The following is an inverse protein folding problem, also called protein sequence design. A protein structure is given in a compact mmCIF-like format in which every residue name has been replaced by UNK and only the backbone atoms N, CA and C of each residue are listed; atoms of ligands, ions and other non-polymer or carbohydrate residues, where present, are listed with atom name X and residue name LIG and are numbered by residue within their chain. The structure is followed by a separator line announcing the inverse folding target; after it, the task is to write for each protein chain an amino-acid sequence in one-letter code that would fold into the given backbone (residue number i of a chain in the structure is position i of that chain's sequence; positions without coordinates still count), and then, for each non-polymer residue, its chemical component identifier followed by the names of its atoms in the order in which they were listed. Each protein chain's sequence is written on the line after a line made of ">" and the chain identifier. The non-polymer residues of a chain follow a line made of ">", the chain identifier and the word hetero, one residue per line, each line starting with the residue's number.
data_IF_071014522896
#
_entry.id   IF_071014522896
#
_cell.length_a   1.000
_cell.length_b   1.000
_cell.length_c   1.000
_cell.angle_alpha   90.00
_cell.angle_beta   90.00
_cell.angle_gamma   90.00
#
_symmetry.space_group_name_H-M   'P 1'
#
loop_
_entity.id
_entity.type
_entity.pdbx_description
1 polymer ?
#
# COMPACT_ATOMS: atom_id res chain seq x y z
N UNK A 1 -6.00 -15.72 -4.29
CA UNK A 1 -6.76 -14.14 -3.27
C UNK A 1 -5.43 -13.66 -2.30
N UNK A 2 -4.43 -13.05 -2.18
CA UNK A 2 -3.78 -12.57 -1.47
C UNK A 2 -4.10 -11.13 -1.30
N UNK A 3 -3.87 -9.97 -2.28
CA UNK A 3 -4.45 -8.71 -2.77
C UNK A 3 -5.56 -8.29 -1.98
N UNK A 4 -6.78 -9.28 -2.73
CA UNK A 4 -8.05 -8.82 -2.25
C UNK A 4 -8.86 -9.89 -1.71
N UNK A 5 -10.17 -9.67 -1.36
CA UNK A 5 -10.91 -11.17 -0.95
C UNK A 5 -11.50 -11.65 -1.03
N UNK A 6 -11.62 -13.08 -0.95
CA UNK A 6 -12.25 -14.45 -2.07
C UNK A 6 -13.05 -13.85 -2.77
N UNK A 7 -14.44 -12.76 -2.11
CA UNK A 7 -15.40 -12.30 -2.60
C UNK A 7 -15.37 -11.83 -4.07
N UNK A 8 -14.69 -11.38 -4.78
CA UNK A 8 -14.22 -10.98 -5.69
C UNK A 8 -14.25 -11.85 -7.02
N UNK A 9 -13.07 -12.83 -6.41
CA UNK A 9 -12.56 -13.81 -7.54
C UNK A 9 -13.04 -14.31 -8.87
N UNK A 10 -14.18 -14.55 -8.62
CA UNK A 10 -15.05 -14.77 -10.00
C UNK A 10 -15.84 -13.46 -10.75
N UNK A 11 -15.52 -12.43 -10.10
CA UNK A 11 -16.15 -11.50 -11.01
C UNK A 11 -14.50 -10.56 -11.76
N UNK A 12 -13.40 -11.34 -11.49
CA UNK A 12 -12.09 -10.58 -12.22
C UNK A 12 -12.12 -11.10 -13.83
N UNK A 13 -11.59 -10.15 -14.26
CA UNK A 13 -11.54 -10.23 -16.25
C UNK A 13 -10.29 -9.26 -16.44
N UNK A 14 -9.75 -10.32 -17.33
CA UNK A 14 -9.02 -9.25 -18.13
C UNK A 14 -8.85 -9.06 -19.17
N UNK A 15 -9.19 -7.43 -19.56
CA UNK A 15 -8.68 -6.63 -21.23
C UNK A 15 -7.80 -6.53 -21.19
N UNK A 16 -7.62 -7.20 -22.24
CA UNK A 16 -5.82 -7.06 -23.23
C UNK A 16 -6.17 -6.08 -24.29
N UNK A 17 -5.46 -5.17 -24.35
CA UNK A 17 -5.30 -4.28 -25.62
C UNK A 17 -4.11 -4.50 -26.69
N UNK A 18 -4.08 -4.08 -27.87
CA UNK A 18 -2.84 -3.93 -28.52
C UNK A 18 -3.20 -5.80 -29.04
N UNK A 19 -4.24 -5.78 -29.32
CA UNK A 19 -4.45 -7.47 -29.96
C UNK A 19 -4.68 -7.46 -31.34
N UNK A 20 -3.86 -7.51 -32.08
CA UNK A 20 -3.42 -7.59 -33.64
C UNK A 20 -3.96 -8.54 -34.34
N UNK A 21 -4.89 -9.46 -33.68
CA UNK A 21 -5.63 -10.61 -34.11
C UNK A 21 -4.76 -12.21 -33.89
N UNK A 22 -3.80 -12.06 -33.19
CA UNK A 22 -2.73 -13.27 -32.27
C UNK A 22 -2.87 -13.74 -31.04
N UNK A 23 -2.88 -14.43 -30.85
CA UNK A 23 -2.84 -15.01 -29.21
C UNK A 23 -2.07 -13.91 -28.59
N UNK A 24 -2.13 -12.47 -27.97
CA UNK A 24 -1.57 -12.03 -27.09
C UNK A 24 -0.38 -12.56 -26.02
N UNK A 25 0.89 -12.06 -26.19
CA UNK A 25 1.88 -12.67 -25.45
C UNK A 25 1.76 -13.01 -23.93
N UNK A 26 0.71 -11.47 -23.52
CA UNK A 26 0.54 -11.88 -21.94
C UNK A 26 -0.09 -12.89 -21.52
N UNK A 27 -1.07 -13.31 -22.55
CA UNK A 27 -1.64 -14.75 -21.80
C UNK A 27 -0.72 -15.82 -21.50
N UNK A 28 0.45 -15.71 -22.11
CA UNK A 28 1.38 -17.43 -21.69
C UNK A 28 1.48 -16.19 -19.97
N UNK A 29 2.29 -15.33 -20.13
CA UNK A 29 2.49 -14.82 -18.34
C UNK A 29 1.33 -14.61 -17.52
N UNK A 30 0.24 -14.18 -18.28
CA UNK A 30 -0.87 -14.31 -17.10
C UNK A 30 -1.12 -15.86 -16.60
N UNK A 31 -0.93 -17.15 -17.03
CA UNK A 31 -1.23 -18.26 -17.02
C UNK A 31 -0.08 -18.86 -15.83
N UNK A 32 0.99 -17.96 -16.26
CA UNK A 32 2.23 -18.55 -14.99
C UNK A 32 1.74 -17.53 -13.78
N UNK A 33 1.79 -16.33 -13.58
CA UNK A 33 1.41 -15.45 -12.81
C UNK A 33 1.00 -15.93 -10.88
N UNK A 34 -0.17 -17.25 -11.12
CA UNK A 34 -0.19 -16.98 -10.22
C UNK A 34 -1.81 -16.72 -9.68
N UNK A 35 -1.94 -15.36 -10.43
CA UNK A 35 -3.10 -13.91 -10.05
C UNK A 35 -4.44 -14.97 -10.53
N UNK A 36 -5.07 -14.57 -10.16
CA UNK A 36 -6.61 -14.37 -10.36
C UNK A 36 -6.89 -13.62 -11.73
N UNK A 37 -7.03 -13.51 -13.20
CA UNK A 37 -7.27 -12.96 -14.13
C UNK A 37 -8.35 -13.27 -14.65
N UNK A 38 -9.14 -13.83 -14.49
CA UNK A 38 -10.52 -14.62 -14.89
C UNK A 38 -10.77 -14.73 -16.28
N UNK A 39 -11.81 -14.46 -16.99
CA UNK A 39 -12.14 -14.31 -18.37
C UNK A 39 -11.11 -13.58 -19.36
N UNK A 40 -10.55 -13.57 -20.47
CA UNK A 40 -9.67 -12.81 -20.81
C UNK A 40 -10.31 -12.46 -22.30
N UNK A 41 -10.41 -10.75 -22.54
CA UNK A 41 -11.08 -9.79 -23.43
C UNK A 41 -10.23 -9.35 -24.41
N UNK A 42 -9.99 -9.64 -25.62
CA UNK A 42 -8.90 -8.59 -26.37
C UNK A 42 -9.11 -7.55 -27.42
N UNK A 43 -8.59 -6.58 -26.87
CA UNK A 43 -9.50 -4.92 -27.79
C UNK A 43 -7.84 -4.72 -28.83
N UNK A 44 -8.53 -4.66 -30.14
CA UNK A 44 -7.73 -3.62 -31.06
C UNK A 44 -8.46 -2.36 -31.26
N UNK A 45 -7.56 -1.19 -30.01
CA UNK A 45 -7.98 -0.38 -30.80
C UNK A 45 -7.86 0.97 -31.54
N UNK A 46 -6.37 0.05 -32.30
CA UNK A 46 -6.05 0.80 -33.83
C UNK A 46 -7.41 1.69 -34.51
N UNK A 47 -8.72 1.03 -34.49
CA UNK A 47 -10.26 1.41 -35.49
C UNK A 47 -10.12 3.30 -34.82
N UNK A 48 -9.97 3.10 -33.37
CA UNK A 48 -10.36 4.56 -32.81
C UNK A 48 -9.59 5.62 -33.08
N UNK A 49 -7.77 4.90 -33.35
CA UNK A 49 -7.13 6.21 -33.92
C UNK A 49 -6.65 6.64 -35.28
N UNK A 50 -8.23 5.34 -36.29
CA UNK A 50 -8.04 5.46 -37.64
C UNK A 50 -8.36 7.26 -37.97
N UNK A 51 -8.09 7.18 -39.20
CA UNK A 51 -8.50 8.96 -39.67
C UNK A 51 -9.81 8.65 -40.68
N UNK A 52 -10.72 9.47 -39.89
CA UNK A 52 -12.34 9.57 -40.47
C UNK A 52 -12.64 10.32 -41.41
N UNK A 53 -11.60 11.42 -41.84
CA UNK A 53 -11.44 12.34 -42.66
C UNK A 53 -11.16 12.22 -44.28
N UNK A 54 -12.33 12.04 -45.07
CA UNK A 54 -11.57 11.83 -46.62
C UNK A 54 -12.31 10.31 -47.20
N UNK A 55 -12.44 9.70 -48.50
CA UNK A 55 -12.97 9.23 -49.41
C UNK A 55 -12.17 7.53 -49.36
N UNK A 56 -11.01 7.78 -48.19
CA UNK A 56 -10.42 6.67 -47.69
C UNK A 56 -10.19 6.24 -47.25
N UNK A 57 -11.60 5.70 -46.53
CA UNK A 57 -11.59 4.70 -45.36
C UNK A 57 -11.54 3.41 -45.55
N UNK A 58 -10.30 3.23 -45.44
CA UNK A 58 -9.39 2.03 -45.57
C UNK A 58 -10.50 0.66 -44.84
N UNK A 59 -10.40 -0.83 -45.95
CA UNK A 59 -11.33 -1.52 -45.17
C UNK A 59 -10.75 -1.76 -44.16
N UNK A 60 -9.65 -1.52 -43.61
CA UNK A 60 -8.76 -2.01 -42.72
C UNK A 60 -9.18 -1.20 -41.55
N UNK A 61 -9.53 0.37 -41.85
CA UNK A 61 -10.10 0.92 -40.11
C UNK A 61 -11.26 0.45 -40.22
N UNK A 62 -12.40 -0.02 -41.05
CA UNK A 62 -13.59 -0.73 -40.43
C UNK A 62 -13.54 -2.34 -40.22
N UNK A 63 -12.79 -2.73 -40.74
CA UNK A 63 -12.70 -3.90 -39.73
C UNK A 63 -12.13 -3.93 -38.83
N UNK A 64 -11.23 -3.29 -38.40
CA UNK A 64 -10.60 -2.88 -36.97
C UNK A 64 -11.61 -2.52 -36.26
N UNK A 65 -12.62 -1.29 -36.53
CA UNK A 65 -13.66 -1.04 -35.62
C UNK A 65 -14.71 -1.87 -35.59
N UNK A 66 -15.11 -2.70 -36.54
CA UNK A 66 -16.15 -4.22 -36.42
C UNK A 66 -15.34 -5.42 -35.63
N UNK A 67 -13.94 -5.18 -35.87
CA UNK A 67 -13.40 -6.36 -34.82
C UNK A 67 -13.44 -6.15 -33.08
N UNK A 68 -13.45 -4.65 -33.05
CA UNK A 68 -14.00 -3.78 -31.76
C UNK A 68 -14.93 -3.99 -31.19
N UNK A 69 -15.98 -3.75 -32.07
CA UNK A 69 -17.85 -4.09 -31.38
C UNK A 69 -18.13 -5.29 -31.09
N UNK A 70 -17.15 -6.50 -31.95
CA UNK A 70 -17.51 -7.79 -31.21
C UNK A 70 -16.84 -8.25 -30.09
N UNK A 71 -15.60 -7.74 -30.02
CA UNK A 71 -14.78 -7.93 -28.23
C UNK A 71 -15.71 -7.13 -27.73
N UNK A 72 -16.02 -6.30 -27.57
CA UNK A 72 -17.14 -5.24 -26.40
C UNK A 72 -18.78 -5.97 -26.57
N UNK A 73 -19.40 -6.71 -27.56
CA UNK A 73 -20.19 -7.26 -27.11
C UNK A 73 -20.31 -8.96 -26.36
N UNK A 74 -18.78 -8.97 -26.59
CA UNK A 74 -18.62 -10.39 -25.84
C UNK A 74 -18.35 -9.87 -24.18
N UNK A 75 -17.32 -8.84 -24.28
CA UNK A 75 -17.52 -8.53 -23.24
C UNK A 75 -18.29 -8.01 -21.73
N UNK A 76 -19.47 -7.36 -22.75
CA UNK A 76 -20.77 -7.06 -22.11
C UNK A 76 -21.33 -8.28 -22.44
N UNK A 77 -21.55 -9.33 -22.84
CA UNK A 77 -22.45 -10.55 -22.90
C UNK A 77 -22.12 -11.21 -21.61
N UNK A 78 -20.55 -11.29 -21.45
CA UNK A 78 -19.83 -12.07 -20.01
C UNK A 78 -20.22 -10.88 -18.85
N UNK A 79 -20.65 -10.01 -18.69
CA UNK A 79 -20.74 -8.96 -17.78
C UNK A 79 -21.95 -9.28 -17.49
N UNK A 80 -22.85 -9.96 -18.35
CA UNK A 80 -24.31 -9.87 -18.26
C UNK A 80 -24.51 -11.15 -17.17
N UNK A 81 -24.04 -11.99 -17.08
CA UNK A 81 -23.74 -13.04 -16.38
C UNK A 81 -23.17 -13.58 -15.30
N UNK A 82 -22.44 -12.24 -14.61
CA UNK A 82 -21.70 -12.09 -13.42
C UNK A 82 -22.49 -12.29 -12.22
N UNK A 83 -22.38 -12.82 -11.33
CA UNK A 83 -23.56 -12.63 -10.09
C UNK A 83 -22.50 -11.55 -9.23
N UNK A 84 -23.69 -10.49 -9.19
CA UNK A 84 -23.30 -9.47 -8.12
C UNK A 84 -22.92 -10.00 -6.62
N UNK A 85 -21.61 -9.52 -6.67
CA UNK A 85 -20.52 -9.89 -5.58
C UNK A 85 -20.63 -8.78 -3.94
N UNK A 86 -20.89 -9.53 -3.14
CA UNK A 86 -20.46 -8.81 -1.82
C UNK A 86 -19.01 -8.17 -1.87
N UNK A 87 -18.54 -6.78 -1.36
CA UNK A 87 -16.83 -6.36 -1.58
C UNK A 87 -16.30 -6.40 0.34
N UNK A 88 -17.36 -7.08 1.47
CA UNK A 88 -17.60 -7.26 2.46
C UNK A 88 -15.35 -8.07 2.55
N UNK A 89 -15.25 -9.13 2.57
CA UNK A 89 -14.08 -9.50 2.46
C UNK A 89 -12.87 -8.68 1.95
N UNK A 90 -13.13 -8.17 0.71
CA UNK A 90 -11.97 -7.23 0.31
C UNK A 90 -11.60 -5.96 0.43
N UNK A 91 -12.98 -5.75 1.26
CA UNK A 91 -13.04 -4.44 2.47
C UNK A 91 -12.10 -4.62 3.82
N UNK A 92 -12.35 -5.97 4.25
CA UNK A 92 -11.65 -6.31 5.85
C UNK A 92 -10.71 -6.04 5.34
N UNK A 93 -10.33 -7.22 4.40
CA UNK A 93 -8.84 -7.54 4.16
C UNK A 93 -7.93 -5.87 3.83
N UNK A 94 -8.39 -4.99 2.93
CA UNK A 94 -7.40 -3.85 2.60
C UNK A 94 -7.89 -2.72 4.45
N UNK A 95 -8.71 -3.55 5.32
CA UNK A 95 -8.42 -2.69 6.16
C UNK A 95 -7.35 -3.36 7.55
N UNK A 96 -7.70 -4.49 7.58
CA UNK A 96 -6.80 -5.34 8.06
C UNK A 96 -4.93 -4.63 8.01
N UNK A 97 -4.81 -4.83 6.21
CA UNK A 97 -3.59 -4.83 5.78
C UNK A 97 -3.43 -2.92 5.92
N UNK A 98 -4.03 -2.04 5.82
CA UNK A 98 -4.03 -0.64 6.61
C UNK A 98 -3.40 -0.36 8.10
N UNK A 99 -4.40 -1.27 8.77
CA UNK A 99 -4.09 -1.47 10.11
C UNK A 99 -2.57 -2.31 10.75
N UNK A 100 -2.10 -3.15 9.86
CA UNK A 100 -0.77 -4.02 9.97
C UNK A 100 0.14 -2.65 10.21
N UNK A 101 -0.14 -2.01 8.48
CA UNK A 101 0.87 -1.18 8.48
C UNK A 101 1.46 -0.23 9.65
N UNK A 102 0.15 0.68 9.94
CA UNK A 102 -0.09 1.47 11.06
C UNK A 102 1.04 1.24 12.37
N UNK A 103 0.14 -0.41 12.52
CA UNK A 103 0.97 -0.82 13.81
C UNK A 103 2.38 -1.05 13.58
N UNK A 104 3.30 -1.44 12.36
CA UNK A 104 4.54 -1.47 12.13
C UNK A 104 5.54 -0.26 11.83
N UNK A 105 4.45 0.86 11.96
CA UNK A 105 5.24 2.06 11.51
C UNK A 105 5.08 2.56 13.25
N UNK A 106 4.19 2.16 14.00
CA UNK A 106 4.48 2.63 15.20
C UNK A 106 5.16 1.44 16.23
N UNK A 107 5.80 0.37 15.37
CA UNK A 107 6.48 -0.32 16.47
C UNK A 107 8.08 -0.08 15.89
N UNK A 108 8.28 0.30 14.66
CA UNK A 108 9.47 0.89 15.17
C UNK A 108 10.28 1.87 15.59
N UNK A 109 10.03 2.67 15.78
CA UNK A 109 10.20 3.65 16.93
C UNK A 109 10.41 3.72 18.78
N UNK A 110 9.41 2.86 18.84
CA UNK A 110 9.15 2.00 19.95
C UNK A 110 10.53 1.26 20.47
N UNK A 111 11.02 0.37 19.06
CA UNK A 111 12.25 -0.60 19.27
C UNK A 111 13.13 0.66 19.53
N UNK A 112 13.35 1.35 18.90
CA UNK A 112 14.47 2.09 18.92
C UNK A 112 15.02 3.14 20.11
N UNK A 113 13.83 3.43 20.87
CA UNK A 113 13.53 3.98 21.55
C UNK A 113 14.55 2.87 22.69
N UNK A 114 13.42 1.82 22.76
CA UNK A 114 14.07 0.53 23.85
C UNK A 114 15.78 0.24 23.27
N UNK A 115 15.86 -0.10 22.15
CA UNK A 115 17.09 -0.33 22.02
C UNK A 115 18.41 0.97 22.78
N UNK A 116 17.78 1.91 22.13
CA UNK A 116 18.86 3.70 22.98
C UNK A 116 18.81 2.98 24.39
N UNK A 117 17.66 2.85 24.92
CA UNK A 117 17.66 2.95 26.55
C UNK A 117 18.54 1.72 27.04
N UNK A 118 18.73 0.50 26.36
CA UNK A 118 19.32 -0.54 26.73
C UNK A 118 20.78 -0.46 26.85
N UNK A 119 21.28 0.83 25.56
CA UNK A 119 22.60 1.22 25.22
C UNK A 119 23.16 2.22 26.59
N UNK A 120 22.06 3.21 26.50
CA UNK A 120 22.25 4.25 27.73
C UNK A 120 22.42 3.14 29.44
N UNK A 121 22.20 2.24 29.56
CA UNK A 121 21.95 1.73 31.22
C UNK A 121 23.11 0.64 31.05
N UNK A 122 23.47 0.44 29.77
CA UNK A 122 25.08 -0.44 29.76
C UNK A 122 26.15 0.49 29.57
N UNK A 123 25.93 2.06 29.38
CA UNK A 123 26.84 2.53 28.98
C UNK A 123 26.90 2.77 30.91
N UNK A 124 25.87 3.21 31.79
CA UNK A 124 25.64 3.57 33.08
C UNK A 124 26.34 2.28 33.82
N UNK A 125 25.99 1.46 33.75
CA UNK A 125 26.67 0.27 34.24
C UNK A 125 28.31 -0.06 34.07
N UNK A 126 28.45 0.51 33.06
CA UNK A 126 30.14 0.90 33.16
C UNK A 126 30.69 1.44 33.91
N UNK A 127 29.81 2.72 33.86
CA UNK A 127 30.47 3.98 34.63
C UNK A 127 30.41 3.55 35.77
N UNK A 128 29.90 3.21 36.58
CA UNK A 128 29.68 2.48 38.00
C UNK A 128 30.95 1.79 38.03
N UNK A 129 31.22 1.01 37.51
CA UNK A 129 32.05 -0.37 37.07
C UNK A 129 33.57 0.23 37.40
N UNK A 130 33.58 1.24 36.25
CA UNK A 130 35.06 2.11 36.79
C UNK A 130 35.30 2.86 37.58
N UNK A 131 34.35 3.24 38.13
CA UNK A 131 34.40 4.22 39.22
C UNK A 131 34.06 3.56 40.90
N UNK A 132 34.18 2.22 40.97
CA UNK A 132 33.59 1.05 42.15
C UNK A 132 35.03 1.54 43.07
N UNK A 133 35.76 2.15 43.13
CA UNK A 133 36.67 2.25 44.02
C UNK A 133 36.29 3.72 44.60
N UNK A 134 36.01 4.68 44.08
CA UNK A 134 35.65 6.15 44.06
C UNK A 134 34.42 5.76 45.14
N UNK A 135 33.47 4.83 45.29
CA UNK A 135 32.08 4.52 45.50
C UNK A 135 32.50 4.09 46.68
N UNK A 136 33.60 3.09 46.82
CA UNK A 136 33.82 2.34 48.05
C UNK A 136 34.33 3.18 49.39
N UNK A 137 35.33 4.04 48.51
CA UNK A 137 36.07 5.05 49.74
C UNK A 137 34.55 6.37 49.93
N UNK A 138 33.36 6.47 49.77
CA UNK A 138 32.30 7.09 49.52
C UNK A 138 32.81 8.40 49.45
N UNK A 139 33.66 8.96 47.99
CA UNK A 139 33.55 10.07 47.31
C UNK A 139 33.05 10.33 46.56
N UNK A 140 32.64 11.80 46.38
CA UNK A 140 31.49 12.42 45.57
C UNK A 140 32.19 12.22 43.89
N UNK A 141 31.75 12.05 42.91
CA UNK A 141 32.24 11.67 41.50
C UNK A 141 31.25 12.53 40.69
N UNK A 142 31.18 12.89 39.34
CA UNK A 142 30.43 13.27 38.31
C UNK A 142 30.92 12.67 36.90
N UNK A 143 29.93 12.67 36.37
CA UNK A 143 29.80 11.85 34.83
C UNK A 143 28.81 12.63 33.68
N UNK A 144 29.00 12.13 32.49
CA UNK A 144 28.09 12.87 31.55
C UNK A 144 27.53 11.58 30.78
N UNK A 145 26.09 12.01 30.94
CA UNK A 145 25.07 10.58 30.38
C UNK A 145 24.40 11.36 29.07
N UNK A 146 24.49 10.74 27.60
CA UNK A 146 23.97 11.11 26.70
C UNK A 146 22.29 10.30 27.25
N UNK A 147 21.41 11.49 27.31
CA UNK A 147 19.83 10.92 27.44
C UNK A 147 19.10 11.24 26.01
N UNK A 148 17.97 10.46 25.85
CA UNK A 148 17.07 10.33 24.72
C UNK A 148 15.62 11.29 25.17
N UNK A 149 15.58 12.40 24.24
CA UNK A 149 15.00 13.53 24.52
C UNK A 149 13.73 13.92 23.63
N UNK A 150 12.47 13.96 23.76
CA UNK A 150 11.18 14.07 22.40
C UNK A 150 11.59 15.59 22.30
N UNK A 151 11.83 15.75 20.74
CA UNK A 151 11.85 16.90 20.31
C UNK A 151 10.28 17.36 19.12
N UNK A 152 9.67 18.19 19.46
CA UNK A 152 8.76 18.80 18.61
C UNK A 152 9.68 19.15 17.61
N UNK A 153 8.55 18.81 15.92
CA UNK A 153 8.98 19.17 14.63
C UNK A 153 8.02 20.19 14.06
N UNK A 154 7.83 20.64 13.32
CA UNK A 154 7.16 21.29 12.13
C UNK A 154 6.49 20.15 11.16
N UNK A 155 5.23 20.39 10.72
CA UNK A 155 5.13 18.80 9.84
C UNK A 155 4.91 19.83 8.26
N UNK A 156 5.38 19.26 7.45
CA UNK A 156 5.12 19.73 6.44
C UNK A 156 3.51 19.80 5.58
N UNK A 157 3.61 20.70 4.89
CA UNK A 157 2.00 21.44 4.04
C UNK A 157 1.31 20.00 4.03
N UNK A 158 -0.22 19.42 4.54
CA UNK A 158 -1.04 18.53 4.54
C UNK A 158 -0.51 17.00 4.99
N UNK A 159 0.35 17.06 5.88
CA UNK A 159 0.78 16.18 6.76
C UNK A 159 -0.16 16.29 7.89
N UNK A 160 -0.84 15.41 8.34
CA UNK A 160 -1.62 14.99 9.52
C UNK A 160 -0.97 13.35 10.48
N UNK A 161 -1.08 14.27 12.03
CA UNK A 161 -0.66 13.22 12.29
C UNK A 161 -1.47 12.92 13.94
N UNK A 162 -0.98 12.42 14.66
CA UNK A 162 -2.39 12.40 16.35
C UNK A 162 -0.76 11.62 17.32
N UNK A 163 -1.24 12.60 18.19
CA UNK A 163 -0.12 12.94 19.16
C UNK A 163 -0.73 12.55 20.20
N UNK A 164 -0.45 11.61 21.14
CA UNK A 164 -0.87 10.97 21.94
C UNK A 164 -0.19 11.57 23.39
N UNK A 165 -1.22 11.94 24.21
CA UNK A 165 -1.04 12.52 25.19
C UNK A 165 -0.50 11.32 26.80
N UNK A 166 -0.98 9.99 26.36
CA UNK A 166 -0.83 8.92 27.06
C UNK A 166 0.68 8.48 27.17
N UNK A 167 0.88 8.82 25.75
CA UNK A 167 2.50 7.94 25.14
C UNK A 167 3.45 8.78 24.92
N UNK A 168 2.77 10.42 25.03
CA UNK A 168 3.58 11.38 24.80
C UNK A 168 4.60 11.41 23.47
N UNK A 169 4.11 11.37 22.51
CA UNK A 169 4.44 10.43 21.32
C UNK A 169 3.61 10.80 20.33
N UNK A 170 3.80 10.51 18.93
CA UNK A 170 3.32 10.81 17.69
C UNK A 170 2.68 9.36 17.01
N UNK A 171 1.55 8.75 17.70
CA UNK A 171 0.93 7.40 17.52
C UNK A 171 0.40 7.04 15.74
N UNK A 172 0.83 8.25 15.38
CA UNK A 172 0.14 8.04 13.66
C UNK A 172 0.64 9.66 12.66
N UNK A 173 1.54 8.64 12.08
CA UNK A 173 2.60 9.59 10.98
C UNK A 173 1.59 10.48 9.48
N UNK A 174 0.66 9.31 9.51
CA UNK A 174 -0.03 9.90 8.07
C UNK A 174 -1.90 9.51 8.54
N UNK A 175 -2.48 10.39 9.47
CA UNK A 175 -3.84 10.58 9.58
C UNK A 175 -4.65 11.27 8.55
N UNK A 176 -5.63 10.44 7.75
CA UNK A 176 -6.69 10.61 7.15
C UNK A 176 -7.95 12.22 7.39
N UNK A 177 -7.55 12.22 8.84
CA UNK A 177 -8.60 12.96 9.74
C UNK A 177 -8.00 14.87 10.24
N UNK A 178 -8.24 15.66 9.89
CA UNK A 178 -7.62 16.85 10.28
C UNK A 178 -8.06 17.13 11.67
N UNK A 179 -9.27 16.82 11.93
CA UNK A 179 -10.17 17.20 13.35
C UNK A 179 -9.28 16.33 14.48
N UNK A 180 -9.18 16.19 15.68
CA UNK A 180 -8.47 15.53 16.65
C UNK A 180 -9.62 14.51 16.98
N UNK A 181 -11.17 14.87 17.14
CA UNK A 181 -11.85 14.31 18.03
C UNK A 181 -12.17 12.99 16.78
N UNK A 182 -12.08 13.30 15.43
CA UNK A 182 -11.90 12.01 14.35
C UNK A 182 -11.12 11.55 14.12
N UNK A 183 -10.06 11.05 14.58
CA UNK A 183 -8.79 10.79 14.96
C UNK A 183 -8.71 9.27 14.78
N UNK A 184 -9.96 9.15 15.99
CA UNK A 184 -10.59 7.70 16.49
C UNK A 184 -10.86 6.78 15.08
N UNK A 185 -11.38 7.15 13.83
CA UNK A 185 -11.72 6.61 12.79
C UNK A 185 -10.45 6.30 11.86
N UNK A 186 -9.10 7.02 12.11
CA UNK A 186 -8.20 6.60 11.40
C UNK A 186 -7.55 5.29 11.37
#
# INVERSE_FOLDING_TARGET
>A
MSLFGKDIEDNICSLITFADGMDPQVCAALNESELPFGERFTFNNAGLFANNEGLSQSCLSQMFWEMGLVSFRNFFKHLDTLATQSLQLTSDVLYERSRLEATIQNLQPKLDIGLNKMNELKAEVKIVQDNKSIIADNKDFTYVVSTTHQKKRALPMGIRVTNCTNCNFTCHKSCKYADDDEKIKC
#
